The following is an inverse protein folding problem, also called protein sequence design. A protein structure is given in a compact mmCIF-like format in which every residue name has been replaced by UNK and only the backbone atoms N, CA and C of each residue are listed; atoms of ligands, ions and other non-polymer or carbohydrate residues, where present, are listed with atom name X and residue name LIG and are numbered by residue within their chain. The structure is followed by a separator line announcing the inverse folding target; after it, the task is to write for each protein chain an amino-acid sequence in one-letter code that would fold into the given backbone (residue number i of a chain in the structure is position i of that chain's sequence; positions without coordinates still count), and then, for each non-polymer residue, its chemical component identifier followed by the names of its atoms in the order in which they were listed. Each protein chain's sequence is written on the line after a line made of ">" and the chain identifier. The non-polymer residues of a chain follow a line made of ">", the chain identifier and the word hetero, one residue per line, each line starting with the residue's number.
data_IF_564218762528
#
_entry.id   IF_564218762528
#
_cell.length_a   1.000
_cell.length_b   1.000
_cell.length_c   1.000
_cell.angle_alpha   90.00
_cell.angle_beta   90.00
_cell.angle_gamma   90.00
#
_symmetry.space_group_name_H-M   'P 1'
#
loop_
_entity.id
_entity.type
_entity.pdbx_description
1 polymer ?
#
# COMPACT_ATOMS: atom_id res chain seq x y z
N UNK A 1 -7.38 -37.43 5.31
CA UNK A 1 -7.55 -36.05 6.11
C UNK A 1 -8.42 -35.74 7.01
N UNK A 2 -7.65 -35.72 7.92
CA UNK A 2 -8.37 -35.31 9.37
C UNK A 2 -8.64 -33.85 9.23
N UNK A 3 -9.70 -33.24 8.77
CA UNK A 3 -10.42 -31.76 9.03
C UNK A 3 -9.58 -31.75 10.63
N UNK A 4 -8.04 -31.23 10.59
CA UNK A 4 -8.35 -30.67 12.24
C UNK A 4 -8.81 -29.34 12.47
N UNK A 5 -10.44 -30.15 13.22
CA UNK A 5 -11.27 -28.69 13.48
C UNK A 5 -10.55 -27.61 14.25
N UNK A 6 -10.11 -26.53 13.86
CA UNK A 6 -9.89 -25.19 14.57
C UNK A 6 -10.92 -25.34 16.01
N UNK A 7 -10.55 -24.98 16.67
CA UNK A 7 -10.96 -25.19 18.32
C UNK A 7 -12.56 -23.71 17.58
N UNK A 8 -13.82 -23.94 18.13
CA UNK A 8 -14.49 -23.40 17.67
C UNK A 8 -14.58 -21.75 17.71
N UNK A 9 -14.87 -21.27 16.54
CA UNK A 9 -14.50 -20.00 16.37
C UNK A 9 -14.85 -18.99 17.53
N UNK A 10 -14.25 -18.00 18.16
CA UNK A 10 -14.74 -17.08 19.09
C UNK A 10 -16.11 -16.66 18.85
N UNK A 11 -17.05 -17.16 19.95
CA UNK A 11 -18.70 -16.47 19.55
C UNK A 11 -18.23 -14.90 20.02
N UNK A 12 -18.73 -14.24 19.30
CA UNK A 12 -19.56 -12.64 19.18
C UNK A 12 -20.36 -13.05 20.63
N UNK A 13 -20.06 -12.74 21.95
CA UNK A 13 -20.75 -12.65 22.90
C UNK A 13 -21.28 -11.41 23.17
N UNK A 14 -22.58 -11.34 24.18
CA UNK A 14 -23.31 -10.40 24.61
C UNK A 14 -22.50 -9.45 25.74
N UNK A 15 -21.51 -10.16 26.20
CA UNK A 15 -20.28 -9.16 26.92
C UNK A 15 -19.60 -8.77 26.02
N UNK A 16 -18.91 -8.73 25.00
CA UNK A 16 -18.20 -8.79 24.13
C UNK A 16 -19.10 -7.54 23.56
N UNK A 17 -19.94 -7.15 23.24
CA UNK A 17 -20.76 -5.58 23.06
C UNK A 17 -21.12 -4.92 23.81
N UNK A 18 -21.16 -5.68 24.91
CA UNK A 18 -21.19 -4.55 26.14
C UNK A 18 -19.76 -4.04 26.34
N UNK A 19 -18.89 -4.55 26.42
CA UNK A 19 -17.48 -4.65 26.71
C UNK A 19 -17.13 -3.24 25.60
N UNK A 20 -17.39 -3.49 24.37
CA UNK A 20 -17.07 -2.36 23.35
C UNK A 20 -17.73 -0.73 23.48
N UNK A 21 -19.10 -1.17 23.81
CA UNK A 21 -20.25 -0.03 24.26
C UNK A 21 -19.64 0.65 25.60
N UNK A 22 -19.11 0.15 26.66
CA UNK A 22 -18.93 0.63 28.09
C UNK A 22 -17.20 1.54 27.61
N UNK A 23 -16.39 0.66 26.58
CA UNK A 23 -15.31 1.85 25.95
C UNK A 23 -15.75 3.04 25.24
N UNK A 24 -16.57 2.97 24.59
CA UNK A 24 -17.18 3.88 23.86
C UNK A 24 -17.85 5.86 25.09
N UNK A 25 -18.63 4.91 25.82
CA UNK A 25 -19.19 5.90 27.11
C UNK A 25 -17.66 6.48 27.47
N UNK A 26 -16.93 5.47 27.75
CA UNK A 26 -15.43 5.83 29.37
C UNK A 26 -14.98 6.67 28.11
N UNK A 27 -14.54 7.16 26.91
CA UNK A 27 -14.08 7.75 25.40
C UNK A 27 -14.73 8.86 26.00
N UNK A 28 -16.32 9.12 25.44
CA UNK A 28 -16.99 10.28 25.76
C UNK A 28 -17.17 10.73 27.23
N UNK A 29 -16.59 10.35 27.99
CA UNK A 29 -16.41 10.77 29.48
C UNK A 29 -14.94 11.23 29.74
N UNK A 30 -14.36 10.84 29.50
CA UNK A 30 -12.73 11.25 29.65
C UNK A 30 -12.44 12.58 29.96
N UNK A 31 -12.95 13.65 28.94
CA UNK A 31 -13.19 14.91 29.29
C UNK A 31 -13.81 16.08 30.17
N UNK A 32 -14.90 15.02 30.59
CA UNK A 32 -15.58 15.83 31.99
C UNK A 32 -15.14 15.01 33.07
N UNK A 33 -14.58 13.72 33.15
CA UNK A 33 -14.02 13.23 34.63
C UNK A 33 -12.99 13.87 34.43
N UNK A 34 -11.95 14.47 34.04
CA UNK A 34 -10.64 14.74 34.10
C UNK A 34 -9.60 13.66 34.89
N UNK A 35 -9.79 12.62 34.33
CA UNK A 35 -9.33 11.39 34.77
C UNK A 35 -7.41 11.06 34.89
N UNK A 36 -6.92 11.35 35.89
CA UNK A 36 -5.33 11.72 35.95
C UNK A 36 -4.74 12.60 35.35
N UNK A 37 -5.70 14.03 35.74
CA UNK A 37 -5.48 15.34 35.47
C UNK A 37 -4.54 16.06 36.79
N UNK A 38 -3.42 15.32 37.52
CA UNK A 38 -2.62 15.64 38.12
C UNK A 38 -1.99 16.62 38.31
N UNK A 39 -1.80 17.12 36.59
CA UNK A 39 -1.30 17.92 36.32
C UNK A 39 -1.69 19.38 35.84
N UNK A 40 -0.85 20.78 35.50
CA UNK A 40 -1.24 22.34 35.18
C UNK A 40 -2.45 21.96 34.26
N UNK A 41 -3.59 23.33 34.01
CA UNK A 41 -4.48 23.25 32.90
C UNK A 41 -4.12 22.97 31.93
N UNK A 42 -2.78 22.86 31.68
CA UNK A 42 -2.09 22.89 30.13
C UNK A 42 -2.09 21.50 29.46
N UNK A 43 -1.62 20.60 30.50
CA UNK A 43 -1.06 18.65 30.42
C UNK A 43 -2.59 18.05 30.69
N UNK A 44 -4.41 18.78 30.79
CA UNK A 44 -5.14 17.87 31.13
C UNK A 44 -5.38 17.24 29.70
N UNK A 45 -5.33 18.01 28.28
CA UNK A 45 -5.92 17.83 26.98
C UNK A 45 -5.24 16.51 26.38
N UNK A 46 -3.68 16.36 27.02
CA UNK A 46 -3.03 15.67 26.22
C UNK A 46 -2.99 14.62 26.39
N UNK A 47 -3.44 14.41 27.97
CA UNK A 47 -3.59 13.43 28.83
C UNK A 47 -4.58 12.36 28.57
N UNK A 48 -5.86 13.03 28.83
CA UNK A 48 -6.91 12.52 28.21
C UNK A 48 -7.56 11.81 26.45
N UNK A 49 -5.93 12.92 25.56
CA UNK A 49 -5.66 12.03 24.79
C UNK A 49 -5.47 10.60 24.19
N UNK A 50 -4.55 10.46 25.35
CA UNK A 50 -3.80 9.65 25.74
C UNK A 50 -4.23 8.17 26.18
N UNK A 51 -5.16 8.38 26.99
CA UNK A 51 -6.34 7.59 27.43
C UNK A 51 -7.79 7.41 26.41
N UNK A 52 -7.77 8.42 25.79
CA UNK A 52 -8.86 8.35 24.39
C UNK A 52 -7.82 6.96 23.50
N UNK A 53 -6.90 7.41 23.09
CA UNK A 53 -5.84 6.03 22.15
C UNK A 53 -6.15 5.29 23.07
N UNK A 54 -5.61 4.67 24.10
CA UNK A 54 -5.57 3.75 24.82
C UNK A 54 -6.81 2.82 25.18
N UNK A 55 -7.78 3.25 24.79
CA UNK A 55 -9.25 3.13 24.69
C UNK A 55 -9.91 2.79 23.42
N UNK A 56 -9.57 3.22 22.67
CA UNK A 56 -9.53 3.07 21.16
C UNK A 56 -8.75 1.63 20.63
N UNK A 57 -7.38 1.48 21.29
CA UNK A 57 -6.89 0.50 20.64
C UNK A 57 -7.31 -0.83 21.24
N UNK A 58 -7.53 -0.82 22.94
CA UNK A 58 -8.33 -1.94 23.32
C UNK A 58 -9.67 -2.20 22.58
N UNK A 59 -10.49 -0.88 22.27
CA UNK A 59 -11.44 -1.44 21.26
C UNK A 59 -11.11 -2.17 20.19
N UNK A 60 -10.12 -2.32 19.58
CA UNK A 60 -9.69 -2.35 18.38
C UNK A 60 -9.10 -3.83 18.74
N UNK A 61 -8.44 -4.58 19.81
CA UNK A 61 -8.39 -6.20 20.49
C UNK A 61 -9.21 -6.66 20.86
N UNK A 62 -10.44 -5.64 21.20
CA UNK A 62 -11.70 -6.76 21.66
C UNK A 62 -12.53 -7.15 20.45
N UNK A 63 -12.40 -6.29 19.85
CA UNK A 63 -13.18 -6.43 18.51
C UNK A 63 -12.64 -7.96 17.70
N UNK A 64 -11.26 -7.21 17.53
CA UNK A 64 -10.77 -8.17 16.91
C UNK A 64 -11.13 -9.80 17.53
N UNK A 65 -10.58 -10.31 19.03
CA UNK A 65 -10.17 -11.27 19.55
C UNK A 65 -11.89 -11.41 19.83
N UNK A 66 -12.60 -10.47 19.92
CA UNK A 66 -14.16 -11.19 19.72
C UNK A 66 -14.96 -11.88 18.23
N UNK A 67 -14.26 -11.29 17.30
CA UNK A 67 -14.26 -11.92 15.74
C UNK A 67 -13.23 -13.28 15.78
N UNK A 68 -12.08 -13.35 16.51
CA UNK A 68 -10.96 -14.39 15.50
C UNK A 68 -10.57 -15.29 16.89
N UNK A 69 -11.54 -15.35 17.92
CA UNK A 69 -11.17 -15.50 19.67
C UNK A 69 -9.49 -16.08 19.56
N UNK A 70 -8.48 -14.63 18.78
CA UNK A 70 -7.30 -14.73 19.37
C UNK A 70 -6.39 -12.96 19.98
N UNK A 71 -6.02 -13.06 20.28
CA UNK A 71 -5.82 -11.39 20.90
C UNK A 71 -5.23 -10.61 19.26
N UNK A 72 -4.21 -10.72 18.54
CA UNK A 72 -4.33 -10.28 17.04
C UNK A 72 -5.17 -10.48 16.57
N UNK A 73 -6.56 -10.80 16.58
CA UNK A 73 -7.42 -10.90 15.77
C UNK A 73 -7.59 -9.71 14.65
N UNK A 74 -7.77 -8.53 14.95
CA UNK A 74 -7.91 -7.36 14.61
C UNK A 74 -6.97 -7.43 13.04
N UNK A 75 -5.78 -8.54 13.02
CA UNK A 75 -4.81 -8.25 12.23
C UNK A 75 -4.59 -8.97 11.61
N UNK A 76 -5.24 -10.23 11.98
CA UNK A 76 -5.32 -11.76 11.01
C UNK A 76 -5.97 -11.52 9.61
N UNK A 77 -5.84 -11.63 8.73
CA UNK A 77 -6.17 -11.34 7.26
C UNK A 77 -6.86 -13.38 6.75
N UNK A 78 -7.34 -12.79 5.40
CA UNK A 78 -7.95 -14.71 5.10
C UNK A 78 -7.65 -15.92 4.95
N UNK A 79 -5.91 -15.44 4.43
CA UNK A 79 -5.56 -16.65 5.04
C UNK A 79 -4.75 -17.18 6.59
N UNK A 80 -5.19 -16.27 7.35
CA UNK A 80 -5.34 -16.84 9.17
C UNK A 80 -3.74 -15.92 9.10
N UNK A 81 -3.26 -15.08 8.61
CA UNK A 81 -1.81 -14.60 8.59
C UNK A 81 -1.95 -13.22 9.28
N UNK A 82 -0.93 -12.89 10.53
CA UNK A 82 -0.81 -11.36 10.95
C UNK A 82 -0.26 -10.09 9.46
N UNK A 83 -1.01 -9.17 8.75
CA UNK A 83 -1.21 -8.55 7.89
C UNK A 83 -0.22 -7.09 8.73
N UNK A 84 0.30 -6.94 7.75
CA UNK A 84 1.03 -5.78 8.10
C UNK A 84 0.31 -4.46 7.40
N UNK A 85 -0.12 -4.65 6.68
CA UNK A 85 -1.24 -3.57 5.71
C UNK A 85 -2.39 -3.11 7.04
N UNK A 86 -2.89 -4.38 7.58
CA UNK A 86 -3.89 -4.34 8.74
C UNK A 86 -3.58 -3.47 9.78
N UNK A 87 -2.32 -4.04 9.95
CA UNK A 87 -1.88 -3.36 11.24
C UNK A 87 -1.11 -1.97 11.19
N UNK A 88 -1.23 -1.06 9.92
CA UNK A 88 -0.62 0.27 9.66
C UNK A 88 -1.97 0.60 9.58
N UNK A 89 -3.08 0.21 8.93
CA UNK A 89 -4.77 0.85 8.57
C UNK A 89 -4.77 1.10 10.22
N UNK A 90 -5.23 0.11 10.82
CA UNK A 90 -5.19 0.24 12.44
C UNK A 90 -4.69 1.28 13.38
N UNK A 91 -3.52 1.14 12.80
CA UNK A 91 -2.63 2.23 14.12
C UNK A 91 -2.50 3.50 13.51
N UNK A 92 -3.08 3.58 12.13
CA UNK A 92 -2.98 5.51 12.03
C UNK A 92 -4.29 5.70 11.85
N UNK A 93 -5.11 4.68 12.09
CA UNK A 93 -7.01 5.28 11.97
C UNK A 93 -7.02 5.24 13.70
N UNK A 94 -6.40 4.48 14.63
CA UNK A 94 -6.38 4.52 15.91
C UNK A 94 -6.04 6.15 16.69
N UNK A 95 -4.59 6.32 15.63
CA UNK A 95 -4.25 7.74 16.17
C UNK A 95 -5.00 8.88 15.66
N UNK A 96 -5.02 9.25 14.75
CA UNK A 96 -6.23 9.96 13.58
C UNK A 96 -7.60 9.95 14.50
N UNK A 97 -8.37 8.98 14.39
CA UNK A 97 -9.31 9.27 15.26
C UNK A 97 -9.46 9.55 16.51
N UNK A 98 -8.56 8.95 17.94
CA UNK A 98 -8.65 9.15 19.15
C UNK A 98 -7.63 10.63 19.12
N UNK A 99 -7.10 11.44 18.09
CA UNK A 99 -7.17 12.81 18.14
C UNK A 99 -8.40 13.34 17.58
N UNK A 100 -9.18 13.45 16.77
CA UNK A 100 -10.05 13.88 16.52
C UNK A 100 -11.29 13.74 17.92
N UNK A 101 -11.50 12.96 18.33
CA UNK A 101 -12.32 12.96 18.90
C UNK A 101 -12.32 13.62 20.47
N UNK A 102 -10.80 13.82 20.65
CA UNK A 102 -10.17 14.12 22.30
C UNK A 102 -10.59 15.53 21.95
N UNK A 103 -9.81 15.97 20.32
CA UNK A 103 -10.02 17.60 20.42
C UNK A 103 -11.80 18.04 20.82
N UNK A 104 -12.87 17.29 19.44
CA UNK A 104 -14.11 17.80 20.05
C UNK A 104 -14.36 17.65 20.80
N UNK A 105 -14.60 16.66 22.04
CA UNK A 105 -14.66 16.33 23.16
C UNK A 105 -14.19 17.35 24.43
N UNK A 106 -12.80 17.22 24.46
CA UNK A 106 -12.00 18.34 24.78
C UNK A 106 -12.44 20.11 24.85
N UNK A 107 -12.64 20.47 23.41
CA UNK A 107 -13.33 21.42 23.49
C UNK A 107 -14.87 21.58 24.10
N UNK A 108 -15.65 20.71 23.89
CA UNK A 108 -16.91 20.66 24.77
C UNK A 108 -16.82 20.70 25.80
N UNK A 109 -15.99 19.89 26.49
CA UNK A 109 -15.80 20.19 27.99
C UNK A 109 -15.56 21.11 28.66
N UNK A 110 -14.71 22.13 27.63
CA UNK A 110 -13.46 23.33 28.11
C UNK A 110 -14.85 24.69 27.78
N UNK A 111 -16.28 24.32 27.38
CA UNK A 111 -16.94 25.76 27.64
C UNK A 111 -16.87 26.30 26.15
N UNK A 112 -16.48 25.41 24.91
CA UNK A 112 -16.08 26.44 23.81
C UNK A 112 -17.46 25.72 23.28
N UNK A 113 -17.68 26.94 21.98
CA UNK A 113 -19.08 26.57 21.23
C UNK A 113 -19.14 25.28 20.45
N UNK A 114 -20.35 24.71 20.33
CA UNK A 114 -20.84 23.58 20.13
C UNK A 114 -20.34 23.37 18.83
N UNK A 115 -20.91 24.10 17.97
CA UNK A 115 -20.46 24.13 15.99
C UNK A 115 -18.99 24.19 15.95
N UNK A 116 -18.47 25.33 16.25
CA UNK A 116 -17.00 25.53 16.18
C UNK A 116 -16.01 24.35 16.67
N UNK A 117 -16.88 23.36 18.30
CA UNK A 117 -15.98 22.43 18.37
C UNK A 117 -16.20 20.98 17.66
N UNK A 118 -17.43 21.05 16.71
CA UNK A 118 -17.33 19.59 16.14
C UNK A 118 -16.82 20.17 14.14
N UNK A 119 -15.78 21.56 14.17
CA UNK A 119 -15.71 21.73 13.06
C UNK A 119 -14.32 21.84 12.84
N UNK A 120 -13.28 20.86 14.23
CA UNK A 120 -12.27 20.21 13.97
C UNK A 120 -11.64 19.72 12.58
N UNK A 121 -10.92 20.65 12.29
CA UNK A 121 -10.46 20.10 10.99
C UNK A 121 -9.50 19.23 10.79
N UNK A 122 -9.26 17.86 10.03
CA UNK A 122 -8.23 17.25 9.90
C UNK A 122 -7.67 17.39 8.46
N UNK A 123 -6.51 17.61 8.39
CA UNK A 123 -5.82 18.07 7.48
C UNK A 123 -5.92 17.01 6.33
N UNK A 124 -5.72 17.40 4.98
CA UNK A 124 -5.60 16.51 3.84
C UNK A 124 -4.43 15.85 3.68
N UNK A 125 -3.29 16.30 4.50
CA UNK A 125 -2.06 14.89 4.51
C UNK A 125 -2.15 13.79 5.39
N UNK A 126 -3.09 14.11 6.24
CA UNK A 126 -3.71 12.76 6.70
C UNK A 126 -4.59 12.06 5.81
N UNK A 127 -5.36 12.31 5.27
CA UNK A 127 -6.24 11.92 3.99
C UNK A 127 -5.54 11.82 3.03
N UNK A 128 -3.87 11.83 2.99
CA UNK A 128 -3.06 11.07 1.85
C UNK A 128 -2.24 10.06 2.48
N UNK A 129 -1.76 10.18 4.60
CA UNK A 129 -1.48 9.16 4.49
C UNK A 129 -1.88 7.91 4.67
N UNK A 130 -3.12 8.20 5.20
CA UNK A 130 -4.50 7.38 5.28
C UNK A 130 -4.94 6.13 4.03
N UNK A 131 -5.32 7.08 2.81
CA UNK A 131 -5.61 7.00 1.29
C UNK A 131 -4.69 6.06 1.17
N UNK A 132 -3.11 6.36 1.25
CA UNK A 132 -1.66 5.55 0.52
C UNK A 132 -1.96 4.19 1.17
N UNK A 133 -2.07 4.09 2.49
CA UNK A 133 -2.16 2.94 2.98
C UNK A 133 -3.42 2.02 2.79
N UNK A 134 -4.34 2.66 2.50
CA UNK A 134 -5.62 2.01 2.32
C UNK A 134 -5.26 1.45 0.44
N UNK A 135 -4.87 2.01 -0.33
CA UNK A 135 -4.61 1.98 -1.40
C UNK A 135 -3.58 0.75 -1.63
N UNK A 136 -2.94 0.54 -0.87
CA UNK A 136 -1.89 -0.82 -0.20
C UNK A 136 -2.59 -2.06 0.03
N UNK A 137 -3.85 -1.76 0.59
CA UNK A 137 -4.78 -3.21 0.75
C UNK A 137 -5.22 -3.68 -0.73
N UNK A 138 -5.86 -2.63 -1.36
CA UNK A 138 -6.49 -3.11 -2.66
C UNK A 138 -5.50 -3.25 -3.64
N UNK A 139 -4.40 -2.96 -3.55
CA UNK A 139 -3.27 -3.34 -4.82
C UNK A 139 -2.77 -4.46 -4.13
N UNK A 140 -2.18 -4.55 -2.88
CA UNK A 140 -1.85 -5.93 -2.29
C UNK A 140 -3.02 -7.44 -2.84
N UNK A 141 -3.91 -6.76 -2.67
CA UNK A 141 -5.30 -7.85 -2.78
C UNK A 141 -5.93 -8.07 -4.62
N UNK A 142 -5.48 -7.40 -5.34
CA UNK A 142 -5.26 -7.68 -6.80
C UNK A 142 -4.07 -8.46 -7.31
N UNK A 143 -3.12 -7.88 -6.70
CA UNK A 143 -1.67 -9.17 -7.02
C UNK A 143 -2.13 -10.51 -6.16
N UNK A 144 -2.56 -10.17 -5.81
CA UNK A 144 -2.66 -12.11 -4.72
C UNK A 144 -3.86 -12.93 -5.53
N UNK A 145 -5.07 -11.85 -5.74
CA UNK A 145 -5.86 -12.89 -6.61
C UNK A 145 -5.03 -13.45 -8.20
N UNK A 146 -4.12 -12.75 -8.92
CA UNK A 146 -3.31 -12.80 -9.94
C UNK A 146 -2.48 -14.24 -9.99
N UNK A 147 -1.99 -14.57 -8.30
CA UNK A 147 -1.07 -15.46 -7.86
C UNK A 147 -1.71 -16.48 -7.41
N UNK A 148 -3.40 -16.66 -6.69
CA UNK A 148 -3.95 -18.04 -6.76
C UNK A 148 -4.26 -18.78 -7.59
N UNK A 149 -4.41 -17.96 -8.91
CA UNK A 149 -4.41 -18.78 -10.19
C UNK A 149 -3.52 -19.79 -10.58
N UNK A 150 -2.18 -19.64 -9.92
CA UNK A 150 -1.07 -20.46 -10.10
C UNK A 150 -0.71 -21.88 -10.00
N UNK A 151 -0.16 -22.59 -10.47
CA UNK A 151 0.21 -23.84 -9.76
C UNK A 151 1.81 -23.78 -9.22
N UNK A 152 1.75 -23.87 -7.91
CA UNK A 152 3.35 -23.62 -7.19
C UNK A 152 4.30 -24.87 -7.88
N UNK A 153 5.35 -24.87 -7.87
CA UNK A 153 6.35 -25.86 -8.20
C UNK A 153 6.34 -26.90 -6.75
N UNK A 154 6.17 -28.62 -7.17
CA UNK A 154 5.72 -29.15 -5.96
C UNK A 154 7.13 -29.44 -5.06
N UNK A 155 8.05 -29.38 -5.37
CA UNK A 155 9.49 -29.52 -4.49
C UNK A 155 9.49 -27.83 -3.63
N UNK A 156 9.66 -26.73 -4.75
CA UNK A 156 10.13 -25.94 -3.94
C UNK A 156 9.19 -25.86 -3.01
N UNK A 157 7.90 -25.80 -3.31
CA UNK A 157 6.63 -25.44 -2.03
C UNK A 157 6.86 -27.16 -0.80
N UNK A 158 7.19 -28.12 -0.86
CA UNK A 158 7.46 -28.70 0.13
C UNK A 158 8.37 -28.44 0.68
N UNK A 159 9.77 -28.32 0.08
CA UNK A 159 10.82 -27.43 1.03
C UNK A 159 10.33 -26.58 1.94
N UNK A 160 10.06 -25.68 1.74
CA UNK A 160 9.14 -24.29 2.17
C UNK A 160 8.47 -24.91 3.42
N UNK A 161 7.95 -25.99 3.14
CA UNK A 161 6.73 -26.24 4.62
C UNK A 161 7.65 -26.86 5.28
N UNK A 162 8.37 -27.64 4.79
CA UNK A 162 9.50 -27.97 5.81
C UNK A 162 10.30 -27.33 6.79
N UNK A 163 10.83 -26.26 5.96
CA UNK A 163 11.29 -24.83 6.75
C UNK A 163 10.66 -24.17 7.60
N UNK A 164 9.57 -23.52 7.27
CA UNK A 164 8.58 -22.96 8.00
C UNK A 164 7.97 -24.10 9.46
N UNK A 165 8.33 -25.18 9.30
CA UNK A 165 7.87 -26.12 10.70
C UNK A 165 9.01 -26.08 11.24
N UNK A 166 10.32 -26.05 10.43
CA UNK A 166 11.93 -25.59 11.60
C UNK A 166 11.74 -25.08 12.32
N UNK A 167 11.18 -23.72 11.63
CA UNK A 167 11.51 -22.30 12.15
C UNK A 167 9.92 -22.39 13.34
N UNK A 168 9.25 -23.46 13.45
CA UNK A 168 8.43 -22.93 14.54
C UNK A 168 6.81 -22.63 13.96
N UNK A 169 7.13 -22.72 12.61
CA UNK A 169 5.86 -22.33 11.83
C UNK A 169 4.94 -23.45 12.24
N UNK A 170 3.58 -23.26 12.42
CA UNK A 170 2.49 -24.58 12.55
C UNK A 170 1.02 -24.02 11.64
N UNK A 171 0.75 -24.70 11.41
CA UNK A 171 -0.86 -25.03 10.62
C UNK A 171 -0.45 -24.79 9.11
N UNK A 172 0.50 -24.79 8.59
CA UNK A 172 0.51 -24.64 7.14
C UNK A 172 0.26 -25.39 6.60
N UNK A 173 -0.89 -25.05 5.28
CA UNK A 173 -1.75 -25.55 4.69
C UNK A 173 -1.85 -25.50 3.58
N UNK A 174 -2.16 -26.55 2.31
CA UNK A 174 -2.30 -26.03 0.87
C UNK A 174 -3.48 -25.26 1.37
N UNK A 175 -3.98 -24.40 0.21
CA UNK A 175 -4.86 -23.50 -0.47
C UNK A 175 -6.32 -24.73 -0.70
N UNK A 176 -7.09 -24.00 -0.29
CA UNK A 176 -8.46 -24.96 -1.08
C UNK A 176 -9.02 -24.25 -1.81
N UNK A 177 -9.50 -24.40 -3.13
CA UNK A 177 -8.53 -25.64 -3.75
C UNK A 177 -7.29 -25.33 -3.74
N UNK A 178 -6.41 -26.52 -3.93
CA UNK A 178 -4.69 -26.60 -3.91
C UNK A 178 -4.23 -25.79 -4.84
N UNK A 179 -4.66 -24.80 -5.48
CA UNK A 179 -3.65 -24.45 -6.09
C UNK A 179 -3.70 -22.75 -6.03
N UNK A 180 -2.14 -22.61 -6.10
CA UNK A 180 -1.91 -20.86 -5.82
C UNK A 180 -0.10 -20.66 -5.35
N UNK A 181 0.27 -19.33 -5.95
CA UNK A 181 1.40 -19.96 -5.59
C UNK A 181 1.98 -19.15 -3.60
N UNK A 182 0.76 -18.66 -3.09
CA UNK A 182 0.15 -18.17 -1.76
C UNK A 182 0.56 -19.36 -0.71
N UNK A 183 0.99 -18.97 0.46
CA UNK A 183 0.84 -19.70 1.70
C UNK A 183 -0.57 -19.47 2.49
N UNK A 184 -1.21 -20.56 3.35
CA UNK A 184 -2.41 -20.34 4.17
C UNK A 184 -1.44 -21.11 5.59
N UNK A 185 -2.67 -20.22 6.87
CA UNK A 185 -2.23 -21.58 7.78
C UNK A 185 -3.70 -21.58 8.50
N UNK A 186 -3.96 -22.98 8.15
CA UNK A 186 -5.54 -23.72 8.49
C UNK A 186 -6.22 -22.75 9.70
N UNK A 187 -5.33 -22.29 11.18
CA UNK A 187 -6.69 -21.94 11.74
C UNK A 187 -5.97 -20.30 12.18
N UNK A 188 -7.06 -19.45 12.53
CA UNK A 188 -6.57 -17.91 13.17
C UNK A 188 -5.61 -18.38 14.51
N UNK A 189 -5.45 -19.30 15.18
CA UNK A 189 -4.57 -19.45 16.27
C UNK A 189 -3.35 -19.53 15.89
N UNK A 190 -2.84 -19.89 14.59
CA UNK A 190 -1.50 -20.55 14.14
C UNK A 190 -0.88 -18.76 13.38
N UNK A 191 -1.85 -17.96 13.69
CA UNK A 191 -1.15 -16.47 13.43
C UNK A 191 -0.14 -16.20 14.40
N UNK A 192 0.81 -15.84 13.80
CA UNK A 192 2.04 -15.37 14.32
C UNK A 192 2.92 -13.79 14.12
N UNK A 193 3.25 -13.17 14.58
CA UNK A 193 3.52 -11.42 14.72
C UNK A 193 5.09 -11.66 13.59
N UNK A 194 5.76 -12.65 13.91
CA UNK A 194 6.61 -13.03 12.30
C UNK A 194 5.76 -12.94 11.14
N UNK A 195 4.84 -13.34 10.71
CA UNK A 195 4.03 -13.13 9.29
C UNK A 195 4.26 -11.94 9.08
N UNK A 196 3.86 -10.89 9.96
CA UNK A 196 4.52 -9.40 9.52
C UNK A 196 5.10 -8.77 8.58
N UNK A 197 6.46 -9.97 8.45
CA UNK A 197 7.91 -9.89 8.41
C UNK A 197 8.63 -10.82 7.42
N UNK A 198 7.85 -11.82 7.19
CA UNK A 198 8.09 -12.68 6.35
C UNK A 198 7.48 -12.88 4.73
N UNK A 199 7.42 -12.99 3.70
CA UNK A 199 7.35 -13.36 2.31
C UNK A 199 5.73 -13.89 2.54
N UNK A 200 5.15 -13.97 1.63
CA UNK A 200 3.88 -14.65 1.40
C UNK A 200 3.58 -15.43 0.85
N UNK A 201 4.43 -16.07 -0.48
CA UNK A 201 4.19 -17.29 -1.48
C UNK A 201 5.86 -18.07 -1.00
N UNK A 202 5.41 -19.56 -1.99
CA UNK A 202 5.96 -20.65 -1.38
C UNK A 202 7.43 -20.52 -1.63
N UNK A 203 7.97 -19.83 -2.56
CA UNK A 203 9.40 -19.44 -2.77
C UNK A 203 10.48 -18.62 -1.59
N UNK A 204 9.17 -17.81 -0.91
CA UNK A 204 9.75 -16.96 -0.05
C UNK A 204 9.32 -17.00 1.32
N UNK A 205 8.26 -17.52 1.45
CA UNK A 205 7.61 -17.62 2.61
C UNK A 205 8.59 -18.15 3.65
N UNK A 206 9.41 -18.66 4.02
CA UNK A 206 10.25 -19.02 5.51
C UNK A 206 11.40 -18.06 5.14
N UNK A 207 11.47 -16.78 4.30
CA UNK A 207 12.14 -15.39 4.60
C UNK A 207 12.30 -14.35 4.69
N UNK A 208 12.89 -14.01 4.87
CA UNK A 208 12.19 -12.29 5.63
C UNK A 208 12.07 -11.74 4.56
N UNK A 209 11.13 -10.50 3.88
CA UNK A 209 10.90 -9.27 2.99
C UNK A 209 10.73 -8.48 3.48
N UNK A 210 12.67 -7.92 3.43
CA UNK A 210 12.55 -6.65 3.10
C UNK A 210 11.93 -5.61 2.86
N UNK A 211 11.04 -5.54 1.90
CA UNK A 211 10.15 -4.55 1.49
C UNK A 211 9.09 -4.09 2.72
N UNK A 212 8.72 -5.27 3.41
CA UNK A 212 7.51 -5.37 5.06
C UNK A 212 8.22 -4.68 5.72
N UNK A 213 9.54 -5.11 6.14
CA UNK A 213 10.67 -4.79 7.19
C UNK A 213 10.79 -3.31 6.94
N UNK A 214 11.04 -2.20 5.70
CA UNK A 214 11.34 -0.97 5.59
C UNK A 214 9.60 -0.79 5.54
N UNK A 215 9.02 -1.44 5.27
CA UNK A 215 7.58 0.09 5.63
C UNK A 215 7.10 -0.20 6.85
N UNK A 216 7.08 -1.26 7.66
CA UNK A 216 7.11 -1.38 9.18
C UNK A 216 7.79 0.03 9.80
N UNK A 217 9.06 -0.39 9.62
CA UNK A 217 9.75 0.74 9.72
C UNK A 217 9.73 2.57 9.74
N UNK A 218 9.12 2.68 8.75
CA UNK A 218 8.41 3.90 8.51
C UNK A 218 7.04 4.20 8.54
N UNK A 219 6.04 3.17 9.31
CA UNK A 219 4.71 3.28 9.46
C UNK A 219 5.22 3.42 10.77
N UNK A 220 5.71 2.89 11.64
CA UNK A 220 6.23 3.28 13.03
C UNK A 220 6.87 4.43 13.47
N UNK A 221 8.14 4.63 12.65
CA UNK A 221 8.48 6.37 13.10
C UNK A 221 7.72 7.61 12.32
N UNK A 222 6.47 7.16 11.61
CA UNK A 222 5.55 8.30 11.25
C UNK A 222 4.72 8.34 12.54
N UNK A 223 4.12 7.04 12.70
CA UNK A 223 3.04 7.17 13.68
C UNK A 223 3.14 7.38 15.47
N UNK A 224 4.87 7.55 15.56
CA UNK A 224 5.45 8.19 16.55
C UNK A 224 5.42 9.30 16.19
N UNK A 225 6.30 10.13 15.42
CA UNK A 225 6.07 11.60 15.40
C UNK A 225 5.13 12.26 15.11
N UNK A 226 3.99 11.25 14.80
CA UNK A 226 2.78 12.23 14.52
C UNK A 226 1.76 12.23 15.73
N UNK A 227 1.95 11.17 16.54
CA UNK A 227 1.51 10.88 17.95
C UNK A 227 2.17 11.93 18.75
N UNK A 228 3.54 12.36 19.03
CA UNK A 228 4.16 13.26 19.12
C UNK A 228 3.54 14.43 19.14
N UNK A 229 3.80 15.40 17.64
CA UNK A 229 2.69 15.96 16.89
C UNK A 229 1.22 16.48 17.81
N UNK A 230 0.63 15.22 17.38
CA UNK A 230 -0.35 15.90 18.42
C UNK A 230 -0.47 15.70 19.87
N UNK A 231 0.10 15.33 20.95
CA UNK A 231 0.42 15.67 22.11
C UNK A 231 0.92 17.04 22.66
N UNK A 232 1.81 17.35 21.78
CA UNK A 232 2.54 19.10 21.76
C UNK A 232 1.40 19.78 21.38
N UNK A 233 0.96 19.15 20.64
CA UNK A 233 -0.54 20.02 19.77
C UNK A 233 -1.50 20.56 21.18
N UNK A 234 -2.14 19.41 21.68
CA UNK A 234 -3.05 19.62 22.87
C UNK A 234 -2.25 20.44 24.46
N UNK A 235 -0.89 19.42 24.32
CA UNK A 235 -0.30 20.25 25.65
C UNK A 235 -0.42 21.74 25.15
N UNK A 236 -0.08 22.35 24.44
CA UNK A 236 0.25 23.89 23.96
C UNK A 236 -0.96 24.38 23.99
N UNK A 237 -2.54 23.92 23.54
CA UNK A 237 -3.63 24.27 23.52
C UNK A 237 -4.01 24.38 24.84
N UNK A 238 -3.92 23.58 25.83
CA UNK A 238 -4.39 24.14 26.87
C UNK A 238 -6.10 23.67 26.99
N UNK A 239 -6.58 24.64 27.94
CA UNK A 239 -8.19 25.00 27.90
C UNK A 239 -8.96 25.78 26.45
N UNK A 240 -7.66 26.04 25.65
CA UNK A 240 -8.47 26.89 24.46
C UNK A 240 -9.02 26.35 23.43
N UNK A 241 -9.46 26.86 22.47
CA UNK A 241 -10.30 26.07 20.99
C UNK A 241 -9.48 25.53 20.29
N UNK A 242 -9.39 23.78 19.90
CA UNK A 242 -8.86 23.32 19.08
C UNK A 242 -9.77 23.69 17.65
N UNK A 243 -9.04 24.32 16.60
CA UNK A 243 -9.49 24.00 15.12
C UNK A 243 -8.84 23.16 14.19
N UNK A 244 -8.03 22.23 14.46
CA UNK A 244 -7.30 21.32 13.01
C UNK A 244 -6.38 20.74 14.20
N UNK A 245 -6.18 19.52 13.52
CA UNK A 245 -5.37 18.86 13.56
C UNK A 245 -3.91 19.10 13.13
N UNK A 246 -2.59 18.45 14.39
CA UNK A 246 -1.18 18.99 12.93
C UNK A 246 -0.99 17.93 11.82
N UNK A 247 -0.72 19.38 10.97
CA UNK A 247 -0.41 18.93 9.59
C UNK A 247 0.77 17.74 9.39
N UNK A 248 0.67 16.84 8.23
CA UNK A 248 1.98 16.19 8.24
C UNK A 248 2.80 17.19 6.86
N UNK A 249 3.85 16.51 6.94
CA UNK A 249 4.71 17.60 5.77
C UNK A 249 4.43 17.17 4.51
N UNK A 250 4.61 17.86 3.35
CA UNK A 250 4.37 17.07 2.13
C UNK A 250 5.16 16.07 1.35
N UNK A 251 6.64 16.57 1.88
CA UNK A 251 7.56 15.57 1.55
C UNK A 251 7.61 14.54 2.80
N UNK A 252 6.77 14.38 3.80
CA UNK A 252 6.75 12.94 4.69
C UNK A 252 5.83 12.36 3.65
N UNK A 253 4.77 12.77 3.18
CA UNK A 253 3.57 12.23 2.28
C UNK A 253 4.06 11.76 0.98
N UNK A 254 4.99 12.77 0.31
CA UNK A 254 5.66 11.97 -0.68
C UNK A 254 6.57 11.09 -0.63
N UNK A 255 7.53 10.61 0.36
CA UNK A 255 8.10 9.82 0.78
C UNK A 255 6.94 8.21 1.52
N UNK A 256 6.52 8.16 1.81
CA UNK A 256 5.58 7.43 2.04
C UNK A 256 4.72 6.95 1.35
N UNK A 257 4.62 7.67 -0.11
CA UNK A 257 3.96 7.30 -1.50
C UNK A 257 5.17 6.59 -1.79
N UNK A 258 6.13 6.88 -2.04
CA UNK A 258 7.05 6.27 -2.84
C UNK A 258 7.61 5.21 -1.99
N UNK A 259 7.44 5.16 -0.59
CA UNK A 259 7.73 3.50 -0.01
C UNK A 259 6.61 2.75 -0.25
N UNK A 260 5.50 2.90 -0.27
CA UNK A 260 4.16 2.83 -0.21
C UNK A 260 4.36 1.86 -1.85
N UNK A 261 4.59 2.78 -2.80
CA UNK A 261 4.73 2.21 -4.19
C UNK A 261 6.50 0.71 -4.63
N UNK A 262 7.25 1.36 -4.33
CA UNK A 262 8.42 0.55 -4.28
C UNK A 262 8.29 -0.74 -3.16
N UNK A 263 7.13 -0.56 -2.51
CA UNK A 263 6.58 -2.57 -1.73
C UNK A 263 5.81 -3.06 -2.76
N UNK A 264 4.19 -2.08 -3.62
CA UNK A 264 3.99 -3.12 -4.14
C UNK A 264 4.63 -3.13 -5.20
N UNK A 265 5.44 -2.66 -5.89
CA UNK A 265 6.51 -2.84 -6.52
C UNK A 265 7.30 -4.33 -6.70
N UNK A 266 7.88 -4.44 -5.58
CA UNK A 266 8.88 -5.65 -5.02
C UNK A 266 7.81 -6.72 -4.88
N UNK A 267 6.24 -6.50 -4.33
CA UNK A 267 5.23 -7.50 -4.04
C UNK A 267 4.96 -7.71 -5.28
N UNK A 268 4.57 -7.32 -6.59
CA UNK A 268 4.69 -7.43 -7.48
C UNK A 268 5.33 -8.56 -8.69
N UNK A 269 6.74 -8.84 -8.06
CA UNK A 269 7.12 -10.03 -8.31
C UNK A 269 7.21 -11.19 -8.25
N UNK A 270 7.34 -12.16 -9.41
CA UNK A 270 7.34 -13.47 -8.94
C UNK A 270 8.36 -13.73 -7.85
N UNK A 271 8.16 -14.52 -6.92
CA UNK A 271 9.24 -15.18 -6.11
C UNK A 271 8.40 -16.84 -5.77
N UNK A 272 8.13 -17.31 -6.91
CA UNK A 272 7.78 -18.66 -6.95
C UNK A 272 7.70 -19.30 -7.87
N UNK A 273 8.54 -20.68 -8.02
CA UNK A 273 8.26 -21.35 -9.52
C UNK A 273 6.75 -21.89 -9.77
N UNK A 274 6.50 -21.90 -11.10
CA UNK A 274 5.81 -22.67 -11.25
C UNK A 274 5.51 -23.95 -12.08
N UNK A 275 4.82 -25.16 -11.95
CA UNK A 275 4.79 -26.45 -12.28
C UNK A 275 5.09 -26.45 -13.80
N UNK A 276 6.02 -27.31 -14.16
CA UNK A 276 6.14 -27.32 -16.12
C UNK A 276 4.99 -27.89 -16.96
N UNK A 277 4.05 -28.58 -16.16
CA UNK A 277 2.86 -28.56 -16.76
C UNK A 277 1.84 -27.82 -17.25
N UNK A 278 1.80 -26.51 -16.54
CA UNK A 278 0.84 -25.62 -16.79
C UNK A 278 0.95 -24.39 -17.92
N UNK A 279 1.93 -25.00 -19.04
CA UNK A 279 1.92 -24.77 -20.03
C UNK A 279 0.86 -24.33 -21.10
N UNK A 280 -0.30 -23.79 -21.24
CA UNK A 280 -1.01 -23.90 -22.21
C UNK A 280 -0.49 -23.63 -23.99
N UNK A 281 -1.26 -23.83 -24.88
CA UNK A 281 -0.65 -24.41 -26.20
C UNK A 281 -0.24 -23.77 -27.10
N UNK A 282 0.98 -23.46 -27.05
CA UNK A 282 1.49 -22.83 -28.44
C UNK A 282 3.22 -22.63 -27.94
N UNK A 283 3.87 -23.77 -27.90
CA UNK A 283 4.84 -24.10 -28.37
C UNK A 283 5.69 -24.94 -28.93
N UNK A 284 5.94 -25.82 -30.22
CA UNK A 284 6.35 -26.47 -30.33
C UNK A 284 7.78 -27.28 -30.15
N UNK A 285 7.82 -28.15 -28.66
CA UNK A 285 9.14 -28.44 -28.00
C UNK A 285 9.19 -29.52 -28.50
N UNK A 286 10.35 -29.53 -29.58
CA UNK A 286 11.06 -30.40 -30.35
C UNK A 286 11.49 -31.36 -29.18
N UNK A 287 11.63 -32.98 -29.03
CA UNK A 287 11.58 -33.89 -28.58
C UNK A 287 13.41 -34.43 -28.57
N UNK A 288 14.12 -34.04 -27.40
CA UNK A 288 15.39 -34.84 -27.24
C UNK A 288 15.59 -35.78 -26.43
N UNK A 289 16.05 -36.85 -26.42
CA UNK A 289 16.24 -37.91 -25.34
C UNK A 289 17.77 -37.92 -24.72
N UNK A 290 17.87 -38.62 -23.48
CA UNK A 290 18.89 -38.39 -22.66
C UNK A 290 19.79 -39.12 -23.11
N UNK A 291 21.55 -38.63 -22.58
CA UNK A 291 22.72 -39.19 -23.02
C UNK A 291 24.09 -38.86 -22.71
N UNK A 292 24.10 -38.79 -21.46
CA UNK A 292 25.70 -39.36 -21.69
C UNK A 292 26.80 -37.91 -21.93
N UNK A 293 27.32 -37.88 -20.58
CA UNK A 293 28.96 -37.83 -20.60
C UNK A 293 29.61 -36.16 -20.32
N UNK A 294 29.58 -35.58 -19.45
CA UNK A 294 30.44 -34.53 -19.27
C UNK A 294 31.89 -33.97 -19.85
N UNK A 295 32.44 -32.95 -20.53
CA UNK A 295 33.18 -32.82 -20.58
C UNK A 295 34.10 -31.51 -20.12
N UNK A 296 34.94 -31.07 -19.26
CA UNK A 296 35.63 -30.22 -18.53
C UNK A 296 35.84 -28.72 -19.68
N UNK A 297 35.61 -27.43 -19.28
CA UNK A 297 35.63 -26.20 -19.77
C UNK A 297 35.19 -25.53 -21.49
N UNK A 298 34.46 -24.72 -20.88
CA UNK A 298 33.36 -24.12 -21.75
C UNK A 298 34.00 -22.62 -21.45
N UNK A 299 34.20 -21.41 -22.50
CA UNK A 299 34.26 -20.12 -22.15
C UNK A 299 33.94 -19.42 -21.60
N UNK A 300 34.28 -18.19 -21.19
CA UNK A 300 33.15 -17.03 -19.98
C UNK A 300 32.15 -16.72 -20.52
N UNK A 301 31.39 -16.78 -19.91
CA UNK A 301 29.64 -16.36 -20.23
C UNK A 301 29.88 -14.34 -20.97
N UNK A 302 29.10 -14.31 -22.47
CA UNK A 302 29.46 -13.10 -22.08
C UNK A 302 28.05 -12.44 -21.40
N UNK A 303 28.27 -11.41 -21.76
CA UNK A 303 27.60 -10.50 -20.74
C UNK A 303 26.43 -10.34 -20.92
N UNK A 304 24.74 -10.25 -19.70
CA UNK A 304 23.91 -10.76 -19.51
C UNK A 304 23.20 -9.42 -20.31
N UNK A 305 21.85 -10.36 -20.96
CA UNK A 305 20.81 -9.79 -21.89
C UNK A 305 20.03 -8.97 -21.28
N UNK A 306 19.97 -7.67 -21.97
CA UNK A 306 19.53 -6.44 -21.62
C UNK A 306 17.91 -7.06 -21.06
N UNK A 307 17.71 -7.04 -19.65
CA UNK A 307 15.92 -6.88 -19.15
C UNK A 307 15.05 -5.47 -20.27
N UNK A 308 14.44 -6.24 -20.41
CA UNK A 308 13.18 -5.03 -21.13
C UNK A 308 12.78 -3.71 -19.85
N UNK A 309 12.90 -2.93 -20.35
CA UNK A 309 12.24 -2.12 -19.89
C UNK A 309 10.80 -2.41 -18.73
N UNK A 310 10.12 -2.20 -17.74
CA UNK A 310 9.48 -2.25 -17.03
C UNK A 310 8.58 -0.97 -16.38
N UNK A 311 7.80 -0.54 -16.91
CA UNK A 311 7.04 0.78 -16.11
C UNK A 311 6.01 0.46 -15.20
N UNK A 312 5.36 0.92 -14.43
CA UNK A 312 4.80 0.28 -13.01
C UNK A 312 4.26 1.46 -12.34
N UNK A 313 3.92 2.81 -12.98
CA UNK A 313 3.23 3.94 -12.62
C UNK A 313 3.19 5.16 -13.05
N UNK A 314 2.02 5.62 -13.45
CA UNK A 314 2.02 6.73 -14.04
C UNK A 314 1.11 7.62 -13.50
N UNK A 315 1.71 8.95 -12.79
CA UNK A 315 1.41 9.89 -11.46
C UNK A 315 1.01 11.46 -11.89
N UNK A 316 0.40 11.98 -12.29
CA UNK A 316 -1.11 11.99 -12.40
C UNK A 316 -1.65 11.13 -13.73
N UNK A 317 -2.56 9.76 -13.61
CA UNK A 317 -2.77 9.23 -14.49
C UNK A 317 -3.82 10.03 -15.43
N UNK A 318 -4.11 11.20 -14.86
CA UNK A 318 -5.05 11.84 -16.02
C UNK A 318 -4.43 13.52 -16.18
N UNK A 319 -4.67 14.30 -17.26
CA UNK A 319 -4.46 15.32 -16.98
C UNK A 319 -4.74 16.30 -18.76
N UNK A 320 -4.52 17.27 -18.75
CA UNK A 320 -5.30 17.75 -19.77
C UNK A 320 -3.56 17.98 -20.75
N UNK A 321 -3.50 18.77 -22.09
CA UNK A 321 -2.41 18.68 -22.84
C UNK A 321 -1.57 20.01 -22.34
N UNK A 322 -0.49 19.79 -21.82
CA UNK A 322 0.52 20.50 -21.23
C UNK A 322 0.92 20.35 -19.91
N UNK A 323 0.16 19.63 -19.11
CA UNK A 323 -0.01 19.86 -17.66
C UNK A 323 1.61 18.15 -17.66
N UNK A 324 2.02 18.16 -16.43
CA UNK A 324 3.12 16.96 -16.08
C UNK A 324 2.91 15.87 -15.77
N UNK A 325 3.39 14.89 -15.90
CA UNK A 325 2.82 13.54 -15.64
C UNK A 325 4.49 12.68 -15.52
N UNK A 326 4.48 12.12 -14.56
CA UNK A 326 5.77 11.16 -14.18
C UNK A 326 5.76 9.78 -14.67
N UNK A 327 6.41 9.48 -15.45
CA UNK A 327 6.54 7.85 -15.65
C UNK A 327 7.14 6.92 -14.97
N UNK A 328 7.09 6.15 -13.65
CA UNK A 328 8.08 5.29 -13.00
C UNK A 328 7.88 3.88 -13.39
N UNK A 329 9.33 3.61 -13.26
CA UNK A 329 9.61 2.18 -13.67
C UNK A 329 11.29 1.75 -13.58
N UNK A 330 11.91 0.77 -14.42
CA UNK A 330 12.96 0.77 -13.96
C UNK A 330 13.71 0.21 -15.74
N UNK A 331 15.04 0.11 -15.90
CA UNK A 331 15.70 -0.22 -17.06
C UNK A 331 15.37 0.69 -18.35
N UNK A 332 15.30 2.50 -17.58
CA UNK A 332 15.08 3.27 -18.40
C UNK A 332 16.11 3.87 -18.89
N UNK A 333 17.27 3.78 -18.07
CA UNK A 333 18.76 4.04 -18.30
C UNK A 333 18.81 5.46 -17.83
N UNK A 334 20.20 5.74 -17.30
CA UNK A 334 20.51 7.07 -16.44
C UNK A 334 20.39 8.27 -16.81
N UNK A 335 20.34 8.26 -18.86
CA UNK A 335 20.12 9.60 -19.34
C UNK A 335 19.11 8.89 -20.15
N UNK A 336 18.29 9.82 -21.32
CA UNK A 336 17.10 9.16 -22.04
C UNK A 336 17.95 8.60 -23.76
N UNK A 337 18.94 9.42 -23.67
CA UNK A 337 19.66 8.85 -25.20
C UNK A 337 19.36 8.48 -25.94
N UNK A 338 18.93 7.68 -26.53
CA UNK A 338 18.14 6.99 -27.84
C UNK A 338 16.56 6.59 -27.25
N UNK A 339 16.37 6.39 -26.18
CA UNK A 339 14.88 5.93 -25.91
C UNK A 339 14.05 6.74 -25.53
N UNK A 340 13.00 6.30 -26.13
CA UNK A 340 11.44 7.21 -26.20
C UNK A 340 10.66 6.56 -25.62
N UNK A 341 9.22 7.62 -25.01
CA UNK A 341 8.47 7.44 -24.03
C UNK A 341 7.33 7.26 -25.78
N UNK A 342 6.53 7.04 -25.21
CA UNK A 342 5.55 6.97 -26.49
C UNK A 342 3.52 6.61 -25.72
N UNK A 343 3.24 7.59 -26.61
CA UNK A 343 2.14 7.53 -26.47
C UNK A 343 1.29 6.71 -27.60
N UNK A 344 0.24 5.59 -27.26
CA UNK A 344 -0.42 4.71 -28.37
C UNK A 344 0.61 4.45 -29.45
N UNK A 345 1.50 3.86 -28.82
CA UNK A 345 3.01 3.19 -29.42
C UNK A 345 4.02 4.48 -30.70
N UNK A 346 3.24 5.98 -30.57
CA UNK A 346 4.05 6.61 -31.33
C UNK A 346 4.92 7.74 -30.06
N UNK A 347 6.20 7.98 -30.62
CA UNK A 347 7.03 8.42 -29.74
C UNK A 347 6.52 10.00 -29.46
N UNK A 348 6.57 10.32 -28.04
CA UNK A 348 6.08 12.13 -28.32
C UNK A 348 7.24 13.46 -28.64
N UNK A 349 7.13 14.34 -29.06
CA UNK A 349 7.98 14.94 -29.02
C UNK A 349 8.97 15.01 -27.91
N UNK A 350 10.29 14.97 -28.09
CA UNK A 350 11.50 15.34 -27.06
C UNK A 350 11.36 16.54 -26.30
N UNK A 351 10.98 17.40 -26.98
CA UNK A 351 10.93 18.75 -25.61
C UNK A 351 9.74 18.65 -24.71
N UNK A 352 8.95 17.62 -25.09
CA UNK A 352 7.51 17.10 -24.04
C UNK A 352 8.46 16.41 -22.65
N UNK A 353 9.43 15.74 -22.44
CA UNK A 353 10.11 15.42 -22.18
C UNK A 353 11.10 15.89 -21.12
N UNK A 354 10.76 15.90 -19.71
CA UNK A 354 11.60 17.38 -18.65
C UNK A 354 12.56 17.08 -18.04
N UNK A 355 12.54 15.44 -17.48
CA UNK A 355 13.96 14.35 -16.36
C UNK A 355 13.33 13.42 -17.08
N UNK A 356 15.33 13.04 -16.87
CA UNK A 356 14.69 11.14 -17.12
C UNK A 356 15.89 10.91 -16.48
N UNK A 357 15.82 9.72 -15.60
CA UNK A 357 16.66 9.07 -15.18
C UNK A 357 16.01 7.35 -15.09
N UNK A 358 17.00 6.64 -14.11
CA UNK A 358 16.77 4.78 -15.26
C UNK A 358 15.30 4.27 -14.70
N UNK A 359 14.38 5.35 -13.32
CA UNK A 359 13.25 4.85 -13.05
C UNK A 359 12.49 5.99 -13.02
N UNK A 360 12.64 6.92 -13.27
CA UNK A 360 11.74 8.37 -13.80
C UNK A 360 11.97 8.78 -14.91
N UNK A 361 11.05 9.11 -15.71
CA UNK A 361 10.59 9.71 -16.58
C UNK A 361 9.38 11.05 -16.60
N UNK A 362 9.84 12.45 -16.34
CA UNK A 362 9.01 13.53 -16.43
C UNK A 362 9.05 14.02 -17.66
N UNK A 363 7.43 13.86 -18.15
CA UNK A 363 7.07 14.72 -19.44
C UNK A 363 5.92 15.57 -19.29
N UNK A 364 5.93 16.72 -20.15
CA UNK A 364 4.35 16.87 -20.52
C UNK A 364 3.61 15.93 -21.50
N UNK A 365 2.46 16.16 -21.43
CA UNK A 365 1.37 15.85 -22.09
C UNK A 365 1.19 16.29 -23.46
N UNK A 366 1.73 15.98 -24.43
CA UNK A 366 1.90 16.90 -25.66
C UNK A 366 0.53 17.66 -26.01
N UNK A 367 1.34 18.69 -26.40
CA UNK A 367 0.12 19.64 -27.17
C UNK A 367 -0.77 19.23 -28.28
N UNK A 368 -0.22 18.75 -29.17
CA UNK A 368 -0.43 18.25 -30.19
C UNK A 368 0.04 16.57 -29.89
N UNK A 369 -1.18 15.68 -30.01
CA UNK A 369 -0.66 14.38 -30.47
C UNK A 369 -0.05 14.08 -31.16
N UNK A 370 1.00 13.10 -30.99
CA UNK A 370 2.08 12.52 -31.82
C UNK A 370 1.46 12.05 -33.20
N UNK A 371 0.21 11.77 -33.29
CA UNK A 371 -0.31 11.36 -35.03
C UNK A 371 -1.31 12.15 -35.36
N UNK A 372 -0.97 13.56 -35.23
CA UNK A 372 -1.79 14.74 -35.68
C UNK A 372 -3.23 14.69 -35.65
N UNK A 373 -3.86 13.85 -35.19
CA UNK A 373 -5.37 13.61 -34.81
C UNK A 373 -5.65 14.90 -33.33
N UNK A 374 -6.80 15.71 -33.53
CA UNK A 374 -6.90 16.29 -32.09
C UNK A 374 -7.52 15.56 -30.42
N UNK A 375 -6.78 15.85 -29.43
CA UNK A 375 -7.15 15.14 -28.34
C UNK A 375 -8.74 15.13 -28.22
N UNK A 376 -9.32 14.28 -28.21
CA UNK A 376 -10.90 14.09 -27.59
C UNK A 376 -10.78 13.96 -26.20
N UNK A 377 -11.99 14.50 -25.45
CA UNK A 377 -12.09 14.64 -24.06
C UNK A 377 -12.38 13.32 -23.41
N UNK A 378 -11.53 12.75 -22.31
CA UNK A 378 -11.79 11.52 -21.77
C UNK A 378 -11.07 10.63 -22.72
N UNK A 379 -10.41 10.70 -23.29
CA UNK A 379 -9.42 10.21 -24.67
C UNK A 379 -8.52 9.36 -23.19
N UNK A 380 -8.83 7.75 -23.87
CA UNK A 380 -7.31 7.19 -23.04
C UNK A 380 -6.14 6.58 -23.90
N UNK A 381 -4.83 6.74 -23.47
CA UNK A 381 -4.14 6.87 -24.07
C UNK A 381 -2.95 5.71 -23.64
N UNK A 382 -2.63 4.86 -24.49
CA UNK A 382 -1.20 4.10 -24.00
C UNK A 382 0.07 4.59 -23.67
N UNK A 383 0.45 4.51 -22.75
CA UNK A 383 1.75 5.00 -22.21
C UNK A 383 2.49 4.04 -22.17
N UNK A 384 4.22 4.23 -22.88
CA UNK A 384 5.18 3.01 -23.16
C UNK A 384 6.68 3.57 -22.96
N UNK A 385 7.24 2.72 -22.74
CA UNK A 385 8.92 3.46 -23.06
C UNK A 385 9.54 2.01 -23.74
N UNK A 386 10.24 2.80 -24.68
CA UNK A 386 11.69 1.77 -25.53
C UNK A 386 12.55 2.36 -25.43
N UNK A 387 13.79 1.61 -25.04
CA UNK A 387 14.81 1.33 -24.67
C UNK A 387 15.88 0.56 -25.43
N UNK A 388 16.65 1.15 -26.19
CA UNK A 388 17.41 0.01 -26.93
C UNK A 388 17.01 -0.92 -27.81
N UNK A 389 15.70 -0.21 -28.56
CA UNK A 389 14.64 -1.43 -29.42
C UNK A 389 13.78 -2.13 -28.97
N UNK A 390 14.18 -2.53 -27.54
CA UNK A 390 13.02 -3.03 -26.57
C UNK A 390 11.57 -2.38 -26.12
N UNK A 391 10.70 -2.35 -26.21
CA UNK A 391 9.04 -1.76 -25.57
C UNK A 391 8.45 -2.51 -24.57
N UNK A 392 8.73 -1.63 -23.37
CA UNK A 392 8.20 -2.06 -22.47
C UNK A 392 6.79 -2.80 -22.60
N UNK A 393 6.63 -4.56 -22.06
CA UNK A 393 5.62 -5.10 -22.34
C UNK A 393 4.01 -4.66 -21.86
N UNK A 394 4.18 -3.87 -20.60
CA UNK A 394 3.18 -3.14 -20.36
C UNK A 394 2.97 -1.95 -21.12
N UNK A 395 1.93 -1.53 -20.98
CA UNK A 395 1.57 0.15 -20.87
C UNK A 395 0.39 0.42 -20.04
N UNK A 396 0.34 1.87 -19.51
CA UNK A 396 -0.05 2.15 -18.42
C UNK A 396 -1.12 3.12 -19.24
N UNK A 397 -2.52 3.53 -18.69
CA UNK A 397 -3.71 4.42 -19.36
C UNK A 397 -2.86 5.56 -19.01
N UNK A 398 -3.44 6.68 -19.68
CA UNK A 398 -3.55 8.54 -19.58
C UNK A 398 -4.81 8.63 -20.15
N UNK A 399 -5.52 9.26 -19.23
CA UNK A 399 -7.07 9.76 -19.74
C UNK A 399 -6.66 11.24 -19.95
N UNK A 400 -6.79 11.87 -21.03
CA UNK A 400 -6.55 13.09 -21.35
C UNK A 400 -7.92 13.89 -21.39
N UNK A 401 -8.10 15.52 -20.13
CA UNK A 401 -8.70 15.73 -20.11
C UNK A 401 -8.98 16.94 -20.77
N UNK A 402 -10.62 17.31 -21.10
CA UNK A 402 -10.57 18.48 -22.26
C UNK A 402 -9.43 19.42 -21.88
N UNK A 403 -8.88 20.92 -22.63
CA UNK A 403 -8.23 21.79 -22.27
C UNK A 403 -8.98 22.42 -21.63
N UNK A 404 -8.01 23.11 -20.59
CA UNK A 404 -8.79 23.83 -19.57
C UNK A 404 -9.65 25.16 -20.18
N UNK A 405 -10.81 25.41 -20.04
CA UNK A 405 -12.07 26.27 -20.60
C UNK A 405 -11.28 27.90 -20.57
N UNK A 406 -9.83 27.95 -21.26
CA UNK A 406 -9.39 29.95 -20.75
C UNK A 406 -9.16 30.36 -21.98
N UNK A 407 -9.01 29.96 -23.45
CA UNK A 407 -8.35 30.33 -24.29
C UNK A 407 -9.36 30.45 -26.03
N UNK A 408 -10.48 30.92 -25.86
CA UNK A 408 -11.18 30.20 -27.07
C UNK A 408 -12.10 31.39 -26.50
N UNK A 409 -12.22 32.82 -26.52
CA UNK A 409 -13.13 34.26 -26.07
C UNK A 409 -11.74 35.53 -26.58
N UNK A 410 -11.08 35.42 -27.75
CA UNK A 410 -10.34 36.75 -27.49
C UNK A 410 -9.48 36.78 -29.07
N UNK A 411 -10.77 36.47 -30.05
CA UNK A 411 -10.35 36.73 -31.18
C UNK A 411 -11.89 36.92 -32.00
N UNK A 412 -12.22 38.36 -31.91
CA UNK A 412 -13.40 38.71 -32.60
C UNK A 412 -13.86 40.13 -31.89
N UNK A 413 -12.90 41.21 -32.34
CA UNK A 413 -13.21 42.34 -31.88
C UNK A 413 -12.09 43.54 -32.70
N UNK A 414 -11.49 43.38 -34.00
CA UNK A 414 -10.44 44.31 -34.19
C UNK A 414 -10.71 44.68 -35.80
N UNK A 415 -11.45 45.12 -36.02
CA UNK A 415 -11.19 46.08 -37.67
C UNK A 415 -11.96 47.70 -37.56
N UNK A 416 -11.48 48.46 -38.17
CA UNK A 416 -11.85 49.61 -38.18
C UNK A 416 -13.43 50.12 -38.84
#
# INVERSE_FOLDING_TARGET
>A
MTTADCRPPARWTIGTTLLLCSALVLIAAIPWLRLGTGATAAGARAHEWLLTLALVLAFVVVAGHGLKGVLPGAFIDSRNHISLSRFQLSCWTAVVISAWVSAVLSNLANGNDAMASIGVRVPQELWYALGISNASLVGKSLIQSNKQGKSPDTDERASTFLQLRNQGVNGVVNADPPDGLLVYKQCPADAQFSDMFRGEETGNAATLDLGKVQMFFFTVALLVCYAFAVGRHFYSAGAGLVTTLPALSSDFVVLLGISHAGYLSLKAAPHSREDAGSSGPGGTATTAQPGGTVPPGGPAQGPPTPADPQIVLLSPATGAPGDSVTLTGQGFGATQGGAQLRLDNVPIPPASVRAWDDTHVDFLIPRQPPGGQVWQPNQQVAVAIAVNGQVSPETLPLTILPPASGAAGAAGGADP
#
